data_IF_923827133474
#
_entry.id   IF_923827133474
#
_cell.length_a   1.000
_cell.length_b   1.000
_cell.length_c   1.000
_cell.angle_alpha   90.00
_cell.angle_beta   90.00
_cell.angle_gamma   90.00
#
_symmetry.space_group_name_H-M   'P 1'
#
loop_
_entity.id
_entity.type
_entity.pdbx_description
1 polymer ?
#
# COMPACT_ATOMS: atom_id res chain seq x y z
N UNK A 1 -4.69 -3.82 14.55
CA UNK A 1 -5.31 -3.68 13.41
C UNK A 1 -5.47 -2.24 12.69
N UNK A 2 -4.33 -2.03 12.31
CA UNK A 2 -4.26 -0.65 11.97
C UNK A 2 -4.91 -0.31 10.62
N UNK A 3 -5.06 -1.42 9.22
CA UNK A 3 -6.05 -1.54 8.46
C UNK A 3 -6.97 -1.71 8.78
N UNK A 4 -7.87 -0.77 7.76
CA UNK A 4 -9.85 -1.69 7.16
C UNK A 4 -9.87 -0.93 5.84
N UNK A 5 -10.39 -2.00 5.16
CA UNK A 5 -10.87 -1.79 3.82
C UNK A 5 -12.17 -1.88 3.84
N UNK A 6 -12.99 -0.78 3.10
CA UNK A 6 -14.23 -0.28 2.90
C UNK A 6 -14.29 -0.23 1.15
N UNK A 7 -15.25 -0.82 0.75
CA UNK A 7 -15.93 0.14 -0.78
C UNK A 7 -14.60 0.56 -1.31
N UNK A 8 -13.17 -0.40 -1.81
CA UNK A 8 -12.13 -0.63 -2.34
C UNK A 8 -11.31 0.79 -1.92
N UNK A 9 -12.48 1.24 -0.50
CA UNK A 9 -10.95 2.31 0.07
C UNK A 9 -10.43 1.78 1.54
N UNK A 10 -8.93 2.06 1.54
CA UNK A 10 -8.32 1.47 2.56
C UNK A 10 -7.94 2.58 3.56
N UNK A 11 -8.47 2.29 4.87
CA UNK A 11 -8.19 3.26 6.09
C UNK A 11 -6.98 2.86 6.81
N UNK A 12 -6.17 3.39 7.22
CA UNK A 12 -4.69 3.64 7.97
C UNK A 12 -4.16 4.26 8.89
N UNK A 13 -4.46 3.38 10.16
CA UNK A 13 -3.95 4.28 11.25
C UNK A 13 -2.62 4.47 11.00
N UNK A 14 -1.80 5.91 11.42
CA UNK A 14 -0.73 6.25 11.01
C UNK A 14 -0.10 6.43 12.65
N UNK A 15 -0.71 6.84 13.35
CA UNK A 15 -0.20 7.18 14.84
C UNK A 15 -1.38 6.55 15.65
N UNK A 16 -0.90 6.19 17.61
CA UNK A 16 -1.33 6.31 18.33
C UNK A 16 -2.18 7.49 19.29
N UNK A 17 -1.98 8.57 18.23
CA UNK A 17 -2.72 9.68 18.72
C UNK A 17 -4.35 10.02 17.46
N UNK A 18 -4.21 8.35 16.63
CA UNK A 18 -6.00 8.37 16.47
C UNK A 18 -6.12 9.42 14.68
N UNK A 19 -4.83 9.51 14.28
CA UNK A 19 -4.80 9.95 12.78
C UNK A 19 -4.95 8.50 12.20
N UNK A 20 -6.21 8.82 11.36
CA UNK A 20 -6.25 7.73 10.14
C UNK A 20 -6.39 8.49 8.84
N UNK A 21 -6.28 7.86 8.18
CA UNK A 21 -5.96 8.17 6.78
C UNK A 21 -6.67 7.25 5.56
N UNK A 22 -7.63 7.75 5.23
CA UNK A 22 -8.66 6.87 4.08
C UNK A 22 -8.00 7.22 2.91
N UNK A 23 -7.56 6.64 2.01
CA UNK A 23 -7.29 6.45 0.59
C UNK A 23 -7.85 5.13 -0.12
N UNK A 24 -8.00 5.09 -1.39
CA UNK A 24 -9.01 4.35 -2.53
C UNK A 24 -7.51 3.45 -2.60
N UNK A 25 -7.56 2.01 -2.64
CA UNK A 25 -6.84 1.04 -2.21
C UNK A 25 -5.77 1.13 -4.01
N UNK A 26 -6.41 1.91 -4.82
CA UNK A 26 -5.46 2.04 -6.25
C UNK A 26 -4.55 3.30 -5.89
N UNK A 27 -4.74 4.06 -5.05
CA UNK A 27 -3.77 5.40 -5.15
C UNK A 27 -2.82 5.22 -3.59
N UNK A 28 -2.82 3.43 -3.10
CA UNK A 28 -1.70 3.24 -2.07
C UNK A 28 -0.49 2.38 -2.92
N UNK A 29 0.41 2.85 -2.36
CA UNK A 29 1.53 2.33 -3.22
C UNK A 29 2.68 1.50 -2.28
N UNK A 30 2.50 0.57 -1.85
CA UNK A 30 3.50 -0.19 -1.68
C UNK A 30 5.05 -0.07 -1.48
N UNK A 31 5.71 0.33 -0.27
CA UNK A 31 7.24 0.12 -1.19
C UNK A 31 7.97 -0.57 0.45
N UNK A 32 9.15 -1.46 -0.02
CA UNK A 32 10.04 -1.88 0.40
C UNK A 32 11.43 -0.88 1.45
N UNK A 33 11.35 -0.55 2.34
CA UNK A 33 11.81 0.31 3.12
C UNK A 33 13.06 -0.91 3.60
N UNK A 34 14.68 -0.57 2.61
CA UNK A 34 15.67 -1.46 3.10
C UNK A 34 16.57 -1.11 3.85
N UNK A 35 16.30 0.44 4.37
CA UNK A 35 17.38 0.33 6.35
C UNK A 35 16.47 0.19 7.24
N UNK A 36 15.02 -0.32 7.28
CA UNK A 36 14.53 -1.37 8.19
C UNK A 36 13.96 -2.48 8.07
N UNK A 37 14.48 -2.75 6.61
CA UNK A 37 14.21 -4.57 6.35
C UNK A 37 12.48 -4.61 7.08
N UNK A 38 11.87 -3.36 6.96
CA UNK A 38 10.22 -3.38 6.54
C UNK A 38 9.32 -3.04 5.46
N UNK A 39 8.18 -3.17 5.27
CA UNK A 39 7.76 -2.81 4.41
C UNK A 39 6.45 -1.04 4.79
N UNK A 40 6.42 -0.40 4.14
CA UNK A 40 5.94 0.56 4.07
C UNK A 40 4.72 1.03 3.01
N UNK A 41 3.66 1.81 3.37
CA UNK A 41 3.19 3.10 2.15
C UNK A 41 3.24 3.83 2.15
N UNK A 42 3.60 4.41 1.22
CA UNK A 42 3.31 5.97 0.55
C UNK A 42 1.70 5.96 -0.02
N UNK A 43 0.98 7.15 1.01
CA UNK A 43 -0.01 7.51 0.93
C UNK A 43 -0.06 9.03 1.14
N UNK A 44 -0.20 9.79 -0.67
CA UNK A 44 0.23 10.89 -0.59
C UNK A 44 0.97 11.93 0.23
N UNK A 45 2.20 10.96 -0.22
CA UNK A 45 3.27 11.41 0.38
C UNK A 45 3.92 11.32 1.77
N UNK A 46 2.52 10.98 2.49
CA UNK A 46 3.30 9.99 3.84
C UNK A 46 3.73 8.70 3.61
N UNK A 47 4.11 8.53 4.85
CA UNK A 47 4.92 6.83 4.80
C UNK A 47 4.28 6.15 5.78
N UNK A 48 3.60 5.78 5.64
CA UNK A 48 2.80 4.63 6.90
C UNK A 48 3.62 3.63 7.19
N UNK A 49 4.33 2.92 8.01
CA UNK A 49 5.81 1.72 8.18
C UNK A 49 4.15 0.31 8.55
N UNK A 50 4.13 -0.53 7.84
CA UNK A 50 3.33 -1.61 8.32
C UNK A 50 3.86 -3.00 7.92
N UNK A 51 3.37 -3.98 8.59
CA UNK A 51 3.44 -5.44 8.17
C UNK A 51 3.64 -5.88 7.20
N UNK A 52 4.05 -6.86 6.89
CA UNK A 52 3.59 -7.89 6.10
C UNK A 52 2.67 -8.24 5.42
N UNK A 53 2.17 -8.82 6.56
CA UNK A 53 1.07 -9.52 6.42
C UNK A 53 -0.47 -8.00 5.36
N UNK A 54 -0.31 -6.80 5.67
CA UNK A 54 -0.94 -5.85 5.98
C UNK A 54 -0.62 -5.26 4.68
N UNK A 55 0.32 -5.31 4.08
CA UNK A 55 1.10 -5.18 2.53
C UNK A 55 0.70 -5.96 1.53
N UNK A 56 0.15 -7.23 2.38
CA UNK A 56 -0.33 -8.42 0.91
C UNK A 56 -1.65 -7.73 1.06
N UNK A 57 -2.52 -7.80 2.10
CA UNK A 57 -3.88 -7.42 2.20
C UNK A 57 -4.58 -6.26 1.13
N UNK A 58 -3.44 -5.18 1.34
CA UNK A 58 -3.90 -4.13 0.83
C UNK A 58 -3.60 -4.34 -0.75
N UNK A 59 -2.50 -5.25 -0.97
CA UNK A 59 -2.04 -5.32 -2.54
C UNK A 59 -3.54 -6.25 -2.89
N UNK A 60 -4.35 -7.21 -2.19
CA UNK A 60 -5.00 -7.77 -2.33
C UNK A 60 -6.46 -6.61 -2.72
N UNK A 61 -6.46 -6.05 -1.78
CA UNK A 61 -7.47 -4.69 -1.83
C UNK A 61 -7.79 -3.93 -3.34
N UNK A 62 -6.67 -3.68 -4.08
CA UNK A 62 -6.22 -3.29 -5.23
C UNK A 62 -4.74 -2.04 -4.81
N UNK A 63 -4.07 -2.39 -4.29
CA UNK A 63 -2.74 -1.82 -3.70
C UNK A 63 -2.18 -1.30 -4.75
N UNK A 64 -1.30 -0.70 -5.27
CA UNK A 64 -0.16 -0.58 -6.32
C UNK A 64 0.92 -1.18 -5.35
N UNK A 65 1.48 -2.28 -5.82
CA UNK A 65 2.52 -2.81 -5.19
C UNK A 65 4.25 -2.76 -6.24
N UNK A 66 4.32 -1.53 -5.16
CA UNK A 66 5.65 -1.25 -5.54
C UNK A 66 6.79 -1.98 -5.08
N UNK A 67 6.43 -3.28 -4.47
CA UNK A 67 7.78 -4.32 -4.13
C UNK A 67 8.10 -4.52 -5.74
N UNK A 68 8.98 -4.38 -6.23
CA UNK A 68 9.60 -4.42 -7.39
C UNK A 68 9.49 -6.01 -7.86
N UNK A 69 8.05 -5.94 -8.71
CA UNK A 69 7.76 -6.31 -9.61
C UNK A 69 8.57 -5.78 -10.49
N UNK A 70 9.58 -6.12 -11.27
CA UNK A 70 9.98 -5.86 -12.09
C UNK A 70 9.51 -6.60 -13.96
N UNK A 71 8.16 -7.16 -13.29
CA UNK A 71 7.95 -7.76 -14.61
C UNK A 71 6.36 -7.69 -14.38
N UNK A 72 5.43 -6.18 -14.52
CA UNK A 72 4.16 -5.95 -15.64
C UNK A 72 4.00 -5.13 -15.89
N UNK A 73 5.08 -4.48 -16.83
CA UNK A 73 4.82 -3.58 -17.99
C UNK A 73 5.54 -3.80 -19.22
N UNK A 74 4.64 -4.86 -19.69
CA UNK A 74 4.93 -5.35 -20.93
C UNK A 74 3.06 -5.38 -21.35
N UNK A 75 2.30 -4.02 -21.02
CA UNK A 75 1.04 -4.44 -21.86
C UNK A 75 1.61 -3.96 -23.41
N UNK A 76 2.32 -5.09 -24.04
CA UNK A 76 2.02 -4.23 -25.51
C UNK A 76 0.63 -4.99 -25.95
N UNK A 77 -0.41 -3.95 -26.18
CA UNK A 77 -1.65 -3.91 -26.61
C UNK A 77 -1.34 -4.97 -28.32
N UNK A 78 -1.34 -6.17 -28.55
CA UNK A 78 -1.71 -6.24 -29.97
C UNK A 78 -2.53 -6.44 -30.47
N UNK A 79 -2.80 -5.01 -31.52
CA UNK A 79 -3.30 -5.08 -32.16
C UNK A 79 -3.25 -5.12 -33.08
#
# INVERSE_FOLDING_TARGET
MPVRIENQTCYFKVDENGDEKSLAATDVTVITDSAKSMSAVELNGERVYITEAEADALTVAGATDGRKHLKATDGDSVI
#
